data_IF_621846379205
#
_entry.id   IF_621846379205
#
_cell.length_a   1.000
_cell.length_b   1.000
_cell.length_c   1.000
_cell.angle_alpha   90.00
_cell.angle_beta   90.00
_cell.angle_gamma   90.00
#
_symmetry.space_group_name_H-M   'P 1'
#
loop_
_entity.id
_entity.type
_entity.pdbx_description
1 polymer ?
#
# COMPACT_ATOMS: atom_id res chain seq x y z
N UNK A 1 12.69 8.41 61.94
CA UNK A 1 11.32 8.31 61.15
C UNK A 1 11.63 9.72 59.74
N UNK A 2 12.80 9.27 59.37
CA UNK A 2 13.26 10.31 57.76
C UNK A 2 13.68 9.87 56.67
N UNK A 3 13.22 8.38 56.52
CA UNK A 3 13.46 7.38 55.35
C UNK A 3 11.99 7.29 54.71
N UNK A 4 11.34 6.84 55.27
CA UNK A 4 9.72 6.55 54.68
C UNK A 4 9.28 7.59 53.54
N UNK A 5 9.39 9.17 53.83
CA UNK A 5 9.22 10.21 52.64
C UNK A 5 9.81 10.46 51.78
N UNK A 6 10.85 9.75 51.17
CA UNK A 6 11.77 9.34 50.06
C UNK A 6 11.05 8.24 49.79
N UNK A 7 11.35 7.08 50.06
CA UNK A 7 10.54 6.05 49.64
C UNK A 7 8.93 5.83 49.08
N UNK A 8 8.34 6.91 49.65
CA UNK A 8 6.69 6.81 48.99
C UNK A 8 6.90 8.11 47.85
N UNK A 9 7.59 9.26 47.67
CA UNK A 9 7.82 9.84 46.62
C UNK A 9 8.34 9.23 45.26
N UNK A 10 9.04 8.18 45.56
CA UNK A 10 9.90 7.00 44.56
C UNK A 10 8.75 6.10 43.78
N UNK A 11 7.86 5.61 45.20
CA UNK A 11 6.82 4.97 44.52
C UNK A 11 5.92 5.58 43.95
N UNK A 12 5.32 6.55 44.13
CA UNK A 12 4.57 7.57 43.22
C UNK A 12 4.76 8.02 42.17
N UNK A 13 6.45 8.16 41.58
CA UNK A 13 6.80 8.02 40.75
C UNK A 13 6.80 6.76 39.69
N UNK A 14 7.16 6.14 39.88
CA UNK A 14 7.12 4.95 39.19
C UNK A 14 5.93 4.84 38.76
N UNK A 15 4.85 4.61 39.84
CA UNK A 15 3.37 4.38 39.21
C UNK A 15 3.04 5.41 38.00
N UNK A 16 3.39 6.21 37.47
CA UNK A 16 3.41 7.26 36.61
C UNK A 16 3.45 7.36 35.11
N UNK A 17 4.75 5.87 35.44
CA UNK A 17 5.19 5.97 34.00
C UNK A 17 4.76 4.60 33.15
N UNK A 18 3.08 4.47 33.48
CA UNK A 18 2.76 3.99 32.59
C UNK A 18 2.63 4.96 31.33
N UNK A 19 3.47 4.61 30.40
CA UNK A 19 3.43 5.30 29.10
C UNK A 19 2.03 5.31 28.24
N UNK A 20 1.18 6.33 28.17
CA UNK A 20 0.03 6.28 27.64
C UNK A 20 0.70 6.31 26.28
N UNK A 21 0.86 5.11 25.76
CA UNK A 21 0.77 4.89 24.19
C UNK A 21 -0.89 5.13 23.55
N UNK A 22 -0.72 6.23 23.03
CA UNK A 22 -1.57 6.05 22.35
C UNK A 22 -2.10 4.75 21.62
N UNK A 23 -3.40 4.29 21.34
CA UNK A 23 -3.79 3.02 20.90
C UNK A 23 -4.21 3.32 19.48
N UNK A 24 -3.18 3.26 18.34
CA UNK A 24 -3.49 3.83 16.58
C UNK A 24 -4.61 3.28 16.27
N UNK A 25 -4.64 1.58 17.04
CA UNK A 25 -5.55 0.74 16.70
C UNK A 25 -6.84 0.66 17.25
N UNK A 26 -7.75 1.82 16.85
CA UNK A 26 -9.19 2.36 17.90
C UNK A 26 -9.61 1.58 18.40
N UNK A 27 -10.54 0.13 17.06
CA UNK A 27 -11.15 -0.72 17.16
C UNK A 27 -10.93 -1.77 16.70
N UNK A 28 -10.94 -3.09 16.86
CA UNK A 28 -10.81 -3.85 16.57
C UNK A 28 -11.34 -5.41 16.53
N UNK A 29 -13.45 -5.53 16.18
CA UNK A 29 -14.14 -6.43 15.99
C UNK A 29 -14.24 -7.81 15.41
N UNK A 30 -12.69 -7.94 13.99
CA UNK A 30 -12.58 -8.68 13.04
C UNK A 30 -11.59 -9.72 13.03
N UNK A 31 -10.17 -9.04 13.18
CA UNK A 31 -9.07 -9.50 13.62
C UNK A 31 -8.85 -9.88 14.69
N UNK A 32 -8.49 -8.95 15.69
CA UNK A 32 -8.34 -9.29 17.19
C UNK A 32 -7.30 -10.57 17.66
N UNK A 33 -5.85 -9.73 16.73
CA UNK A 33 -4.51 -10.49 17.09
C UNK A 33 -3.45 -9.34 17.55
N UNK A 34 -2.96 -9.78 18.77
CA UNK A 34 -1.93 -8.85 19.54
C UNK A 34 -0.68 -8.49 17.87
N UNK A 35 -0.15 -9.25 17.58
CA UNK A 35 0.82 -9.06 16.66
C UNK A 35 0.03 -7.84 15.45
N UNK A 36 -1.23 -7.82 15.26
CA UNK A 36 -1.41 -7.03 14.10
C UNK A 36 -1.47 -5.54 14.70
N UNK A 37 -2.60 -5.30 16.19
CA UNK A 37 -2.47 -4.16 16.72
C UNK A 37 -1.05 -3.65 17.36
N UNK A 38 -0.13 -4.54 17.83
CA UNK A 38 1.61 -3.97 17.66
C UNK A 38 1.54 -3.15 16.34
N UNK A 39 2.07 -3.86 15.17
CA UNK A 39 1.79 -3.32 14.72
C UNK A 39 1.50 -2.05 13.90
N UNK A 40 0.25 -2.11 14.00
CA UNK A 40 -0.60 -1.05 13.82
C UNK A 40 -0.27 0.09 14.89
N UNK A 41 -0.24 0.24 16.02
CA UNK A 41 0.22 1.03 16.55
C UNK A 41 1.55 1.71 16.81
N UNK A 42 2.57 0.36 16.20
CA UNK A 42 3.90 1.15 16.10
C UNK A 42 4.11 1.91 14.65
N UNK A 43 3.49 1.73 13.69
CA UNK A 43 3.18 2.54 12.31
C UNK A 43 2.78 4.01 12.98
N UNK A 44 1.32 3.89 13.50
CA UNK A 44 1.03 5.04 13.85
C UNK A 44 1.45 6.04 15.13
N UNK A 45 2.12 5.11 15.80
CA UNK A 45 3.39 6.38 17.13
C UNK A 45 4.46 6.69 15.71
N UNK A 46 5.28 6.30 15.37
CA UNK A 46 6.52 6.20 14.10
C UNK A 46 5.50 7.81 13.25
N UNK A 47 4.23 7.64 13.08
CA UNK A 47 3.88 8.52 12.28
C UNK A 47 3.57 9.75 12.82
N UNK A 48 2.82 9.83 14.11
CA UNK A 48 2.68 10.92 14.93
C UNK A 48 4.19 11.78 15.37
N UNK A 49 5.00 10.69 15.84
CA UNK A 49 6.67 11.36 16.29
C UNK A 49 6.98 12.06 15.46
N UNK A 50 7.28 11.86 13.78
CA UNK A 50 7.45 12.40 12.75
C UNK A 50 7.05 13.68 12.09
N UNK A 51 5.57 13.74 12.71
CA UNK A 51 4.82 14.46 11.68
C UNK A 51 3.54 14.84 12.63
N UNK A 52 3.37 14.77 13.73
CA UNK A 52 2.20 15.04 14.37
C UNK A 52 1.23 14.49 13.79
N UNK A 53 0.05 13.85 13.11
CA UNK A 53 -0.80 13.29 12.29
C UNK A 53 -0.83 12.21 13.52
N UNK A 54 -1.96 12.16 13.68
CA UNK A 54 -2.91 11.01 14.32
C UNK A 54 -3.27 10.04 13.13
N UNK A 55 -2.73 8.62 12.81
CA UNK A 55 -3.57 7.81 12.29
C UNK A 55 -4.09 6.50 12.46
N UNK A 56 -5.51 6.65 12.67
CA UNK A 56 -6.33 5.73 13.41
C UNK A 56 -6.51 4.20 12.44
N UNK A 57 -7.25 2.84 13.44
CA UNK A 57 -7.28 2.51 12.51
C UNK A 57 -8.58 1.74 12.76
N UNK A 58 -9.85 1.45 12.58
CA UNK A 58 -10.82 0.94 13.00
C UNK A 58 -11.98 -0.37 12.25
N UNK A 59 -12.15 -1.78 12.57
CA UNK A 59 -12.55 -2.43 12.12
C UNK A 59 -13.43 -2.94 12.80
N UNK A 60 -14.81 -2.56 12.15
CA UNK A 60 -15.60 -3.24 12.65
C UNK A 60 -16.55 -4.21 12.24
N UNK A 61 -17.33 -5.21 12.64
CA UNK A 61 -18.18 -6.25 11.92
C UNK A 61 -19.45 -5.84 11.55
N UNK A 62 -20.16 -5.03 12.21
CA UNK A 62 -21.47 -4.42 11.80
C UNK A 62 -21.60 -3.04 12.89
N UNK A 63 -22.55 -2.69 12.02
CA UNK A 63 -22.84 -0.82 12.71
C UNK A 63 -24.15 -0.69 12.82
N UNK A 64 -24.56 0.19 13.61
CA UNK A 64 -25.71 0.14 14.30
C UNK A 64 -26.93 0.77 12.86
N UNK A 65 -27.86 -0.03 12.64
CA UNK A 65 -28.78 -0.01 11.45
C UNK A 65 -29.15 1.18 10.70
N UNK A 66 -28.50 2.32 11.55
CA UNK A 66 -29.18 3.92 10.97
C UNK A 66 -27.88 4.77 10.94
N UNK A 67 -26.21 3.97 11.06
CA UNK A 67 -25.17 4.55 11.05
C UNK A 67 -24.26 4.31 9.83
N UNK A 68 -23.47 4.80 9.09
CA UNK A 68 -22.69 4.48 7.76
C UNK A 68 -21.57 4.92 8.05
N UNK A 69 -20.37 3.76 7.59
CA UNK A 69 -18.59 3.77 8.22
C UNK A 69 -18.31 4.77 7.82
N UNK A 70 -19.10 5.89 7.30
CA UNK A 70 -18.19 7.21 6.94
C UNK A 70 -18.59 8.00 8.21
N UNK A 71 -19.73 8.07 8.49
CA UNK A 71 -20.36 8.49 9.49
C UNK A 71 -19.73 8.45 10.46
N UNK A 72 -19.19 7.19 11.02
CA UNK A 72 -18.77 6.62 12.17
C UNK A 72 -17.18 7.23 12.64
N UNK A 73 -16.50 7.23 11.31
CA UNK A 73 -14.99 7.55 10.94
C UNK A 73 -15.41 8.77 11.48
N UNK A 74 -16.32 9.95 10.53
CA UNK A 74 -15.89 11.35 10.30
C UNK A 74 -16.15 11.57 12.33
N UNK A 75 -16.72 10.91 13.06
CA UNK A 75 -17.08 11.17 14.23
C UNK A 75 -16.23 11.27 15.16
N UNK A 76 -15.14 9.77 14.46
CA UNK A 76 -14.07 9.46 15.61
C UNK A 76 -12.74 10.30 15.15
N UNK A 77 -12.60 10.28 14.26
CA UNK A 77 -11.47 11.49 13.58
C UNK A 77 -11.93 12.95 14.23
N UNK A 78 -13.24 13.66 14.21
CA UNK A 78 -13.36 15.04 14.73
C UNK A 78 -13.27 14.86 16.15
N UNK A 79 -13.30 13.72 17.29
CA UNK A 79 -13.07 13.76 18.20
C UNK A 79 -11.73 13.80 19.15
N UNK A 80 -10.82 13.13 18.06
CA UNK A 80 -9.07 12.72 18.10
C UNK A 80 -8.38 14.49 17.82
N UNK A 81 -7.06 13.83 18.76
CA UNK A 81 -6.88 15.21 18.07
C UNK A 81 -6.07 15.02 17.37
N UNK A 82 -6.29 16.48 17.00
CA UNK A 82 -6.15 16.90 14.65
C UNK A 82 -4.33 16.99 14.95
N UNK A 83 -4.10 17.07 13.46
CA UNK A 83 -4.48 16.56 12.76
C UNK A 83 -5.16 14.99 12.94
N UNK A 84 -5.93 14.58 12.43
CA UNK A 84 -6.18 12.93 12.37
C UNK A 84 -7.01 12.48 11.09
N UNK A 85 -6.63 11.19 10.90
CA UNK A 85 -6.73 10.73 10.01
C UNK A 85 -7.41 8.93 10.25
N UNK A 86 -8.25 8.63 10.16
CA UNK A 86 -9.11 7.32 10.21
C UNK A 86 -9.62 6.31 9.24
N UNK A 87 -8.74 5.26 8.62
CA UNK A 87 -8.59 4.13 8.21
C UNK A 87 -10.19 3.46 8.62
N UNK A 88 -11.30 2.95 8.04
CA UNK A 88 -12.54 2.49 8.90
C UNK A 88 -12.82 1.58 7.71
N UNK A 89 -12.87 0.61 8.23
CA UNK A 89 -13.42 -1.28 7.99
C UNK A 89 -15.01 -1.80 8.25
N UNK A 90 -15.85 -2.18 7.38
CA UNK A 90 -17.05 -2.63 8.46
C UNK A 90 -17.17 -4.28 7.24
N UNK A 91 -17.37 -5.26 8.01
CA UNK A 91 -17.11 -6.49 7.67
C UNK A 91 -18.94 -6.59 7.08
N UNK A 92 -19.90 -6.03 7.54
CA UNK A 92 -21.55 -6.07 7.06
C UNK A 92 -22.12 -4.28 7.54
N UNK A 93 -22.01 -3.81 6.21
CA UNK A 93 -21.93 -4.31 4.92
C UNK A 93 -20.63 -3.77 4.62
N UNK A 94 -19.53 -5.19 3.50
CA UNK A 94 -18.35 -4.94 3.60
C UNK A 94 -17.90 -3.72 2.99
N UNK A 95 -17.24 -2.55 3.46
CA UNK A 95 -17.22 -0.67 2.93
C UNK A 95 -15.79 -0.54 4.09
N UNK A 96 -15.22 -0.10 3.23
CA UNK A 96 -14.05 0.77 3.58
C UNK A 96 -14.11 2.34 3.37
N UNK A 97 -13.62 2.68 4.51
CA UNK A 97 -13.39 4.60 4.61
C UNK A 97 -12.19 5.02 4.82
N UNK A 98 -11.79 6.10 4.13
CA UNK A 98 -10.57 6.79 4.66
C UNK A 98 -10.89 8.18 4.74
N UNK A 99 -11.33 8.50 6.12
CA UNK A 99 -11.63 10.12 6.73
C UNK A 99 -10.46 11.00 7.23
N UNK A 100 -10.63 11.71 6.81
CA UNK A 100 -9.73 12.93 7.21
C UNK A 100 -10.30 14.13 7.98
N UNK A 101 -9.55 14.91 9.28
CA UNK A 101 -10.21 15.71 10.15
C UNK A 101 -8.73 16.42 10.41
N UNK A 102 -8.43 17.94 9.63
CA UNK A 102 -9.56 18.41 8.83
C UNK A 102 -9.66 18.22 7.44
N UNK A 103 -10.12 18.89 6.80
CA UNK A 103 -9.73 18.17 5.53
C UNK A 103 -9.21 18.30 4.33
N UNK A 104 -8.29 19.55 4.75
CA UNK A 104 -6.86 20.07 4.19
C UNK A 104 -6.05 18.79 4.66
N UNK A 105 -6.11 17.79 4.91
CA UNK A 105 -5.33 16.68 5.01
C UNK A 105 -5.71 15.19 4.04
N UNK A 106 -6.77 15.96 2.97
CA UNK A 106 -6.87 14.69 1.69
C UNK A 106 -5.77 15.49 0.74
N UNK A 107 -4.80 16.57 1.13
CA UNK A 107 -4.33 16.79 0.27
C UNK A 107 -2.94 16.00 0.28
N UNK A 108 -2.80 15.58 1.25
CA UNK A 108 -1.26 14.63 2.06
C UNK A 108 -1.68 13.48 1.57
N UNK A 109 -2.59 12.63 1.16
CA UNK A 109 -2.32 10.92 1.18
C UNK A 109 -3.59 11.53 -0.49
N UNK A 110 -3.37 10.30 -1.27
CA UNK A 110 -4.40 9.92 -2.04
C UNK A 110 -5.44 9.15 -2.25
N UNK A 111 -6.77 9.51 -1.52
CA UNK A 111 -7.74 8.57 -0.93
C UNK A 111 -8.33 7.73 -1.93
N UNK A 112 -8.24 8.22 -3.55
CA UNK A 112 -8.89 7.51 -4.57
C UNK A 112 -7.93 6.20 -5.17
N UNK A 113 -6.14 6.89 -5.01
CA UNK A 113 -5.67 5.82 -5.88
C UNK A 113 -5.96 4.61 -4.48
N UNK A 114 -5.51 4.38 -2.90
CA UNK A 114 -5.03 3.71 -2.07
C UNK A 114 -7.17 3.04 -2.36
N UNK A 115 -7.28 3.39 -2.26
CA UNK A 115 -9.06 3.02 -2.10
C UNK A 115 -9.57 2.43 -4.08
N UNK A 116 -8.73 2.44 -4.29
CA UNK A 116 -8.39 1.92 -6.65
C UNK A 116 -8.99 0.28 -6.55
N UNK A 117 -10.08 0.41 -7.55
CA UNK A 117 -9.98 -1.18 -7.59
C UNK A 117 -9.23 -1.78 -8.24
N UNK A 118 -8.46 -1.17 -9.03
CA UNK A 118 -7.49 -1.44 -9.54
C UNK A 118 -5.51 -1.64 -9.05
N UNK A 119 -5.50 -2.60 -9.09
CA UNK A 119 -3.97 -2.87 -8.32
C UNK A 119 -2.63 -2.75 -9.18
N UNK A 120 -3.21 -2.15 -10.59
CA UNK A 120 -2.13 -1.90 -11.65
C UNK A 120 -2.31 -1.26 -12.69
N UNK A 121 -1.50 -0.49 -13.84
CA UNK A 121 -1.61 0.15 -14.91
C UNK A 121 -2.61 -0.58 -16.09
N UNK A 122 -2.31 -1.52 -16.08
CA UNK A 122 -3.08 -2.98 -16.88
C UNK A 122 -4.16 -3.30 -16.44
N UNK A 123 -4.61 -3.48 -15.14
CA UNK A 123 -6.11 -3.93 -14.87
C UNK A 123 -6.98 -2.56 -15.04
N UNK A 124 -6.46 -1.67 -14.86
CA UNK A 124 -7.02 -0.14 -15.00
C UNK A 124 -7.35 -0.01 -16.49
N UNK A 125 -6.31 -0.25 -17.75
CA UNK A 125 -6.60 -0.23 -19.32
C UNK A 125 -7.57 -1.28 -19.38
N UNK A 126 -7.35 -2.45 -19.29
CA UNK A 126 -8.36 -3.66 -19.13
C UNK A 126 -9.71 -2.90 -18.59
N UNK A 127 -10.02 -2.34 -17.56
CA UNK A 127 -11.05 -1.63 -16.81
C UNK A 127 -11.90 -0.76 -17.49
N UNK A 128 -10.78 0.23 -18.34
CA UNK A 128 -11.58 1.10 -19.15
C UNK A 128 -11.80 0.70 -20.71
N UNK A 129 -11.42 -0.13 -20.84
CA UNK A 129 -12.21 -0.58 -22.45
C UNK A 129 -13.33 -1.38 -22.11
N UNK A 130 -13.48 -2.11 -20.89
CA UNK A 130 -14.81 -2.91 -20.63
C UNK A 130 -16.08 -2.41 -20.10
N UNK A 131 -15.95 -1.64 -19.19
CA UNK A 131 -16.65 -0.76 -18.73
C UNK A 131 -16.55 0.83 -19.00
N UNK A 132 -15.84 1.34 -19.49
CA UNK A 132 -15.82 3.01 -19.64
C UNK A 132 -17.05 3.27 -20.29
N UNK A 133 -17.97 4.57 -20.61
CA UNK A 133 -19.05 4.82 -21.40
C UNK A 133 -18.36 5.38 -22.29
N UNK A 134 -17.28 6.80 -22.01
CA UNK A 134 -17.31 7.71 -22.60
C UNK A 134 -15.75 8.18 -22.61
N UNK A 135 -14.89 8.75 -23.70
CA UNK A 135 -13.42 8.88 -23.81
C UNK A 135 -13.22 9.56 -22.34
N UNK A 136 -13.66 10.52 -21.51
CA UNK A 136 -13.73 10.98 -20.41
C UNK A 136 -13.35 10.06 -19.05
N UNK A 137 -14.40 9.08 -19.46
CA UNK A 137 -14.54 7.82 -18.19
C UNK A 137 -13.11 6.87 -18.51
N UNK A 138 -12.79 6.84 -20.20
CA UNK A 138 -11.33 6.12 -19.89
C UNK A 138 -10.07 6.46 -19.44
N UNK A 139 -9.98 8.39 -19.59
CA UNK A 139 -9.03 8.90 -19.09
C UNK A 139 -8.91 8.66 -17.39
N UNK A 140 -9.85 8.81 -16.85
CA UNK A 140 -10.22 8.94 -15.65
C UNK A 140 -10.08 7.34 -14.72
N UNK A 141 -10.35 6.71 -15.31
CA UNK A 141 -10.68 4.69 -14.93
C UNK A 141 -8.60 4.59 -15.47
N UNK A 142 -8.05 5.04 -16.53
CA UNK A 142 -6.93 4.91 -16.76
C UNK A 142 -5.45 5.61 -15.86
N UNK A 143 -6.11 6.47 -15.24
CA UNK A 143 -5.61 7.41 -14.30
C UNK A 143 -5.24 6.85 -12.77
N UNK A 144 -6.88 6.00 -12.75
CA UNK A 144 -7.24 5.05 -11.49
C UNK A 144 -6.67 3.79 -11.16
N UNK A 145 -5.10 3.59 -10.34
CA UNK A 145 -4.56 2.78 -10.33
C UNK A 145 -3.39 2.73 -8.88
N UNK A 146 -3.43 1.48 -8.97
CA UNK A 146 -2.34 1.50 -7.23
C UNK A 146 -3.27 0.89 -6.29
N UNK A 147 -4.37 0.54 -6.28
CA UNK A 147 -5.11 0.01 -4.96
C UNK A 147 -4.58 -1.36 -4.30
N UNK A 148 -4.53 -0.60 -3.10
CA UNK A 148 -3.79 -1.66 -2.14
C UNK A 148 -5.23 -2.34 -1.45
N UNK A 149 -6.22 -1.92 -1.27
CA UNK A 149 -7.18 -1.84 -0.37
C UNK A 149 -7.99 -3.16 -1.26
N UNK A 150 -8.90 -2.37 -1.91
CA UNK A 150 -10.58 -3.15 -2.88
C UNK A 150 -9.65 -4.33 -3.33
N UNK A 151 -9.18 -4.45 -4.32
CA UNK A 151 -8.38 -5.80 -5.04
C UNK A 151 -8.12 -6.65 -4.05
N UNK A 152 -7.77 -6.85 -3.31
CA UNK A 152 -7.18 -7.87 -2.01
C UNK A 152 -8.21 -8.18 -1.33
N UNK A 153 -9.70 -7.00 -1.03
CA UNK A 153 -10.98 -7.83 -0.55
C UNK A 153 -11.72 -8.02 -1.69
N UNK A 154 -11.22 -8.24 -2.85
CA UNK A 154 -12.34 -9.00 -4.32
C UNK A 154 -11.98 -9.77 -4.06
N UNK A 155 -10.65 -10.55 -3.59
CA UNK A 155 -10.26 -12.15 -3.50
C UNK A 155 -11.43 -12.99 -3.14
N UNK A 156 -11.06 -14.31 -3.77
CA UNK A 156 -11.69 -15.23 -2.98
C UNK A 156 -11.26 -15.85 -2.15
N UNK A 157 -11.99 -15.63 -0.66
CA UNK A 157 -11.46 -16.24 0.33
C UNK A 157 -12.42 -17.31 0.92
N UNK A 158 -11.80 -18.74 1.90
CA UNK A 158 -12.85 -19.10 2.71
C UNK A 158 -12.39 -19.24 3.94
N UNK A 159 -13.25 -19.57 4.65
CA UNK A 159 -12.98 -19.71 6.31
C UNK A 159 -12.12 -18.81 6.98
N UNK A 160 -11.31 -19.19 7.28
CA UNK A 160 -9.86 -18.85 8.44
C UNK A 160 -9.40 -17.43 7.44
N UNK A 161 -9.02 -17.92 5.97
CA UNK A 161 -8.61 -17.01 4.71
C UNK A 161 -9.03 -16.14 4.37
N UNK A 162 -10.62 -15.60 4.99
CA UNK A 162 -11.03 -14.19 4.76
C UNK A 162 -11.00 -13.17 5.94
N UNK A 163 -10.79 -13.36 7.16
CA UNK A 163 -9.78 -12.93 8.28
C UNK A 163 -8.42 -12.12 8.07
N UNK A 164 -7.90 -13.34 7.62
CA UNK A 164 -6.28 -12.89 6.69
C UNK A 164 -6.62 -12.13 5.56
N UNK A 165 -7.46 -12.21 5.00
CA UNK A 165 -7.79 -11.10 3.78
C UNK A 165 -8.00 -9.56 4.35
N UNK A 166 -8.79 -9.71 5.09
CA UNK A 166 -9.27 -8.28 5.97
C UNK A 166 -8.14 -7.73 6.90
N UNK A 167 -7.07 -8.34 7.56
CA UNK A 167 -6.42 -7.80 7.86
C UNK A 167 -5.34 -7.51 6.85
N UNK A 168 -4.60 -8.13 5.91
CA UNK A 168 -4.01 -7.42 4.59
C UNK A 168 -4.27 -6.62 4.04
N UNK A 169 -5.60 -6.59 3.24
CA UNK A 169 -6.17 -5.38 2.96
C UNK A 169 -6.30 -4.17 3.98
N UNK A 170 -6.55 -4.15 4.76
CA UNK A 170 -6.71 -3.02 5.44
C UNK A 170 -5.05 -2.97 6.12
N UNK A 171 -4.18 -3.38 6.33
CA UNK A 171 -3.09 -3.07 6.97
C UNK A 171 -2.51 -2.85 5.83
N UNK A 172 -2.39 -2.73 4.65
CA UNK A 172 -2.13 -2.40 2.84
C UNK A 172 -2.54 -0.72 3.21
N UNK A 173 -3.89 -0.78 3.39
CA UNK A 173 -4.74 1.13 3.25
C UNK A 173 -3.77 1.96 4.29
N UNK A 174 -3.80 1.33 5.55
CA UNK A 174 -3.09 1.80 6.73
C UNK A 174 -2.12 2.29 6.02
N UNK A 175 -0.54 1.40 5.85
CA UNK A 175 0.46 1.60 5.76
C UNK A 175 0.57 2.41 4.58
N UNK A 176 0.35 2.49 3.11
CA UNK A 176 0.21 3.20 2.64
C UNK A 176 -0.50 5.12 2.96
N UNK A 177 -1.63 5.02 3.22
CA UNK A 177 -1.60 6.11 4.20
C UNK A 177 -0.90 6.81 4.83
N UNK A 178 -0.25 6.25 5.77
CA UNK A 178 0.77 6.67 6.67
C UNK A 178 1.85 6.87 5.96
N UNK A 179 2.73 6.29 4.66
CA UNK A 179 3.71 6.62 3.77
C UNK A 179 3.65 7.42 2.91
N UNK A 180 2.43 7.85 2.33
CA UNK A 180 1.77 9.29 1.65
C UNK A 180 1.84 10.38 2.54
N UNK A 181 1.24 10.28 3.61
CA UNK A 181 1.61 11.32 4.77
C UNK A 181 3.14 11.71 4.99
N UNK A 182 3.52 10.89 5.07
CA UNK A 182 4.84 10.93 6.05
C UNK A 182 5.52 11.46 4.81
N UNK A 183 6.07 10.66 3.39
CA UNK A 183 6.47 11.23 2.02
C UNK A 183 6.20 13.09 1.82
N UNK A 184 4.70 13.14 2.09
CA UNK A 184 4.70 14.68 1.98
C UNK A 184 5.41 15.64 2.69
N UNK A 185 5.50 15.26 3.93
CA UNK A 185 5.98 15.87 4.83
C UNK A 185 7.77 15.62 4.52
N UNK A 186 7.91 15.32 4.02
CA UNK A 186 9.51 14.60 3.54
C UNK A 186 10.04 13.55 5.10
N UNK A 187 9.59 13.10 5.30
CA UNK A 187 9.99 12.00 6.55
C UNK A 187 9.43 10.69 6.29
N UNK A 188 10.79 9.82 6.37
CA UNK A 188 10.73 8.65 5.93
C UNK A 188 10.13 7.70 7.14
N UNK A 189 9.23 6.40 6.87
CA UNK A 189 8.90 5.51 7.97
C UNK A 189 9.46 4.18 8.24
N UNK A 190 10.23 3.74 9.01
CA UNK A 190 11.29 2.98 9.32
C UNK A 190 10.11 1.13 9.47
N UNK A 191 8.71 1.75 9.65
CA UNK A 191 7.79 0.47 10.80
C UNK A 191 6.91 0.27 9.70
N UNK A 192 6.87 1.10 8.62
CA UNK A 192 5.70 1.03 7.54
C UNK A 192 6.60 -0.39 6.19
N UNK A 193 5.78 -0.70 6.27
CA UNK A 193 5.75 -1.96 4.78
C UNK A 193 6.60 -1.98 3.53
N UNK A 194 6.31 -0.41 3.09
CA UNK A 194 6.74 0.14 2.02
C UNK A 194 7.99 -0.18 1.59
N UNK A 195 8.96 0.41 2.65
CA UNK A 195 9.94 0.49 2.48
C UNK A 195 10.54 -0.89 2.03
N UNK A 196 9.95 -2.00 2.20
CA UNK A 196 10.47 -3.93 1.81
C UNK A 196 9.50 -4.06 0.32
N UNK A 197 8.65 -3.08 -0.07
CA UNK A 197 8.00 -3.38 -1.18
C UNK A 197 8.24 -2.36 -2.16
N UNK A 198 9.00 -1.46 -1.95
CA UNK A 198 9.16 -0.38 -3.15
C UNK A 198 10.83 -1.17 -3.18
N UNK A 199 11.69 -1.50 -2.98
CA UNK A 199 12.79 -1.99 -2.70
C UNK A 199 13.04 -3.78 -3.55
N UNK A 200 11.47 -4.18 -3.16
CA UNK A 200 11.11 -5.13 -4.27
C UNK A 200 11.24 -5.07 -5.38
N UNK A 201 9.98 -4.34 -5.33
CA UNK A 201 9.00 -3.61 -7.36
C UNK A 201 10.53 -3.16 -7.70
N UNK A 202 11.33 -2.65 -7.20
CA UNK A 202 13.01 -1.96 -8.20
C UNK A 202 13.37 -2.84 -8.82
N UNK A 203 13.99 -4.01 -7.74
CA UNK A 203 14.14 -5.23 -7.58
C UNK A 203 13.79 -6.03 -9.09
N UNK A 204 12.41 -6.07 -9.01
CA UNK A 204 11.87 -7.18 -10.00
C UNK A 204 11.70 -6.21 -11.49
N UNK A 205 11.72 -4.63 -11.16
CA UNK A 205 11.26 -4.05 -12.29
C UNK A 205 13.34 -3.77 -13.29
N UNK A 206 14.30 -3.50 -12.32
CA UNK A 206 15.32 -3.57 -12.98
C UNK A 206 15.56 -5.24 -13.73
N UNK A 207 15.11 -6.20 -13.10
CA UNK A 207 15.23 -7.53 -13.78
C UNK A 207 14.46 -7.67 -14.93
N UNK A 208 13.78 -7.07 -14.71
CA UNK A 208 12.58 -6.90 -16.37
C UNK A 208 13.21 -6.60 -17.83
N UNK A 209 13.98 -4.89 -17.06
CA UNK A 209 14.13 -4.03 -17.91
C UNK A 209 15.69 -4.97 -18.27
N UNK A 210 16.43 -5.79 -17.26
CA UNK A 210 17.53 -6.29 -17.95
C UNK A 210 16.88 -7.38 -18.89
N UNK A 211 16.28 -8.87 -18.50
CA UNK A 211 15.67 -9.15 -19.61
C UNK A 211 15.57 -8.83 -20.60
N UNK A 212 14.51 -7.96 -20.72
CA UNK A 212 14.16 -6.96 -22.13
C UNK A 212 15.80 -6.23 -23.08
N UNK A 213 16.70 -5.90 -22.45
CA UNK A 213 17.91 -5.99 -22.64
C UNK A 213 18.46 -6.67 -23.46
N UNK A 214 18.43 -7.51 -22.75
CA UNK A 214 19.28 -8.83 -22.90
C UNK A 214 18.36 -9.95 -23.76
N UNK A 215 17.94 -9.91 -24.86
CA UNK A 215 16.55 -10.02 -25.44
C UNK A 215 16.55 -9.77 -26.84
N UNK A 216 16.84 -8.28 -26.58
CA UNK A 216 17.03 -7.20 -27.86
C UNK A 216 18.60 -7.45 -28.41
N UNK A 217 19.53 -7.69 -27.28
CA UNK A 217 20.20 -7.45 -27.67
C UNK A 217 20.94 -8.79 -28.37
N UNK A 218 20.50 -10.23 -27.61
CA UNK A 218 20.14 -11.45 -28.08
C UNK A 218 19.92 -11.72 -29.90
N UNK A 219 18.77 -10.74 -30.09
CA UNK A 219 18.22 -10.71 -31.23
C UNK A 219 19.26 -9.93 -32.18
N UNK A 220 19.90 -8.65 -31.86
CA UNK A 220 20.55 -8.18 -32.91
C UNK A 220 21.75 -8.97 -33.14
N UNK A 221 22.64 -9.60 -31.94
CA UNK A 221 23.51 -10.57 -31.94
C UNK A 221 23.31 -11.65 -33.29
N UNK A 222 22.21 -12.54 -33.02
CA UNK A 222 21.19 -13.47 -33.88
C UNK A 222 21.60 -12.67 -35.78
N UNK A 223 21.09 -11.61 -35.34
CA UNK A 223 21.00 -10.70 -36.91
C UNK A 223 22.00 -10.87 -37.68
N UNK A 224 23.20 -10.28 -36.72
CA UNK A 224 24.70 -10.30 -37.16
C UNK A 224 25.50 -11.55 -37.65
N UNK A 225 25.23 -12.28 -36.94
CA UNK A 225 26.08 -13.51 -37.17
C UNK A 225 24.88 -14.29 -38.41
N UNK A 226 23.42 -14.81 -39.07
CA UNK A 226 23.02 -14.81 -39.62
C UNK A 226 23.70 -14.30 -41.03
N UNK A 227 23.42 -12.57 -41.20
CA UNK A 227 24.47 -12.02 -42.36
C UNK A 227 25.56 -12.29 -42.64
N UNK A 228 26.36 -12.80 -41.35
CA UNK A 228 27.52 -13.41 -41.76
C UNK A 228 27.64 -14.56 -42.60
N UNK A 229 26.87 -15.31 -41.88
CA UNK A 229 27.12 -16.53 -42.66
C UNK A 229 26.33 -16.57 -44.01
N UNK A 230 25.24 -15.71 -44.32
CA UNK A 230 24.89 -15.73 -45.27
C UNK A 230 25.89 -15.42 -46.64
N UNK A 231 26.61 -14.30 -45.84
CA UNK A 231 27.76 -13.58 -46.93
C UNK A 231 28.87 -14.46 -47.26
N UNK A 232 29.58 -15.38 -46.12
CA UNK A 232 30.06 -16.35 -46.39
C UNK A 232 29.61 -17.23 -46.93
N UNK A 233 28.48 -18.10 -47.43
CA UNK A 233 27.72 -18.99 -47.94
C UNK A 233 27.84 -18.79 -49.36
N UNK A 234 27.67 -17.11 -50.18
CA UNK A 234 27.73 -16.66 -51.22
C UNK A 234 28.98 -16.54 -51.35
N UNK A 235 30.10 -16.13 -50.93
CA UNK A 235 31.33 -16.16 -51.25
C UNK A 235 32.04 -17.60 -51.08
N UNK A 236 31.47 -18.61 -50.65
CA UNK A 236 32.26 -19.97 -51.14
C UNK A 236 30.97 -20.21 -52.53
N UNK A 237 29.89 -20.09 -52.80
CA UNK A 237 29.21 -20.38 -53.59
C UNK A 237 30.24 -19.99 -55.21
N UNK A 238 30.70 -18.78 -55.13
CA UNK A 238 31.14 -17.84 -56.40
C UNK A 238 32.72 -18.30 -56.45
N UNK A 239 33.27 -18.85 -55.21
CA UNK A 239 34.80 -19.34 -55.75
C UNK A 239 34.86 -20.96 -56.55
N UNK A 240 34.05 -21.43 -56.09
CA UNK A 240 33.42 -22.59 -56.58
C UNK A 240 32.66 -22.34 -58.00
N UNK A 241 32.29 -21.45 -58.46
CA UNK A 241 31.59 -21.11 -59.79
C UNK A 241 33.09 -20.68 -60.51
N UNK A 242 33.93 -20.04 -60.11
CA UNK A 242 34.95 -19.51 -60.83
C UNK A 242 36.27 -20.22 -60.94
N UNK A 243 36.11 -21.87 -60.00
CA UNK A 243 37.14 -22.77 -60.35
C UNK A 243 36.43 -23.97 -61.11
N UNK A 244 34.95 -24.27 -61.89
CA UNK A 244 34.62 -24.58 -62.62
C UNK A 244 34.81 -24.24 -63.89
N UNK A 245 35.16 -23.21 -64.37
CA UNK A 245 35.18 -22.26 -65.43
C UNK A 245 36.99 -22.18 -66.09
#
# INVERSE_FOLDING_TARGET
>A
MRNTRGLAALIFTLLFSTSLFAEYLYQDDVVQRETYSETINKIGQELFDKTGVSLYMIMVRELDSNQSIAEYALNIAQSMPQPAVVVAFSEEPKQVQIIASPASMYEEFDREMILSPNASFIGAVISSLMFAESFDDVKEEMGNYGGVVLPVLAERAKGKDVIEKYAVAMFGGYSETAEQIAATRNVDLESAAGNINQIGVDVVRYIFYGTILYAIFGYFRGRRRAKIREAKEAAEAKEKEDNEQ
#
